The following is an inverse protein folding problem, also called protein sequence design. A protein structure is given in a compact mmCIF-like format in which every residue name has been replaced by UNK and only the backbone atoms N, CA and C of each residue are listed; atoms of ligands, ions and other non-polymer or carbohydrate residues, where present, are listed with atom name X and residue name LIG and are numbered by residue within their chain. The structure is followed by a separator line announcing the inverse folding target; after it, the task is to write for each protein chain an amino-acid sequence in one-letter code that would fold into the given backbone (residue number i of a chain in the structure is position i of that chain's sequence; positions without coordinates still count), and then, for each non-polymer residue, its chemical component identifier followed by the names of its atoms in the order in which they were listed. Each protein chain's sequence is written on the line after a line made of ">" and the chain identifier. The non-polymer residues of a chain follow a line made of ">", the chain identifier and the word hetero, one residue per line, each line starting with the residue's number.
data_IF_354522569635
#
_entry.id   IF_354522569635
#
_cell.length_a   1.000
_cell.length_b   1.000
_cell.length_c   1.000
_cell.angle_alpha   90.00
_cell.angle_beta   90.00
_cell.angle_gamma   90.00
#
_symmetry.space_group_name_H-M   'P 1'
#
loop_
_entity.id
_entity.type
_entity.pdbx_description
1 polymer ?
#
# COMPACT_ATOMS: atom_id res chain seq x y z
N UNK A 1 -7.37 0.69 -15.65
CA UNK A 1 -8.29 1.63 -14.42
C UNK A 1 -9.39 1.00 -13.61
N UNK A 2 -10.04 1.15 -11.93
CA UNK A 2 -11.39 1.59 -12.24
C UNK A 2 -12.09 2.48 -12.36
N UNK A 3 -13.18 2.39 -12.86
CA UNK A 3 -13.93 1.90 -12.78
C UNK A 3 -13.94 0.67 -13.74
N UNK A 4 -13.46 0.36 -14.83
CA UNK A 4 -13.56 -0.59 -15.93
C UNK A 4 -12.53 -2.16 -15.47
N UNK A 5 -11.85 -1.78 -14.51
CA UNK A 5 -11.10 -2.59 -13.72
C UNK A 5 -11.08 -2.55 -12.64
N UNK A 6 -11.99 -2.85 -11.67
CA UNK A 6 -12.10 -2.38 -10.06
C UNK A 6 -10.53 -3.92 -9.47
N UNK A 7 -11.02 -3.68 -8.05
CA UNK A 7 -9.76 -4.46 -7.27
C UNK A 7 -10.03 -5.85 -7.65
N UNK A 8 -9.57 -6.83 -7.92
CA UNK A 8 -7.87 -7.18 -7.41
C UNK A 8 -7.43 -6.72 -8.63
N UNK A 9 -7.65 -6.35 -9.77
CA UNK A 9 -7.10 -6.34 -11.04
C UNK A 9 -5.25 -5.40 -10.85
N UNK A 10 -5.65 -3.89 -10.41
CA UNK A 10 -4.82 -3.32 -10.09
C UNK A 10 -3.61 -3.97 -9.29
N UNK A 11 -3.99 -4.63 -8.14
CA UNK A 11 -3.09 -5.48 -7.10
C UNK A 11 -2.52 -6.38 -7.97
N UNK A 12 -3.11 -7.17 -8.83
CA UNK A 12 -2.66 -7.86 -9.68
C UNK A 12 -1.52 -7.83 -10.69
N UNK A 13 -1.89 -6.87 -11.38
CA UNK A 13 -0.82 -6.02 -12.52
C UNK A 13 0.27 -5.69 -11.82
N UNK A 14 0.28 -5.40 -10.54
CA UNK A 14 1.41 -4.50 -9.84
C UNK A 14 2.53 -5.99 -9.46
N UNK A 15 1.78 -7.11 -8.85
CA UNK A 15 2.15 -8.13 -8.89
C UNK A 15 2.91 -8.97 -10.02
N UNK A 16 2.29 -8.46 -11.22
CA UNK A 16 2.93 -9.25 -12.80
C UNK A 16 3.84 -8.56 -13.14
N UNK A 17 3.54 -7.18 -12.98
CA UNK A 17 5.02 -6.38 -13.32
C UNK A 17 6.37 -6.36 -12.47
N UNK A 18 6.24 -6.86 -11.11
CA UNK A 18 7.22 -7.13 -10.04
C UNK A 18 8.32 -8.18 -10.93
N UNK A 19 6.99 -9.60 -11.01
CA UNK A 19 7.57 -10.86 -11.62
C UNK A 19 8.36 -10.97 -12.68
N UNK A 20 7.90 -9.99 -13.61
CA UNK A 20 8.46 -9.80 -15.10
C UNK A 20 9.35 -9.20 -15.11
N UNK A 21 9.74 -8.18 -14.00
CA UNK A 21 11.18 -7.56 -13.50
C UNK A 21 12.06 -8.57 -13.14
N UNK A 22 11.83 -9.21 -12.25
CA UNK A 22 12.63 -10.15 -11.69
C UNK A 22 13.17 -10.89 -12.49
N UNK A 23 12.33 -11.76 -13.44
CA UNK A 23 12.68 -12.67 -14.29
C UNK A 23 13.65 -11.81 -15.70
N UNK A 24 13.54 -10.58 -15.93
CA UNK A 24 13.78 -10.09 -16.98
C UNK A 24 15.40 -9.28 -16.85
N UNK A 25 15.55 -9.54 -15.24
CA UNK A 25 16.33 -8.51 -15.11
C UNK A 25 17.95 -8.71 -15.57
N UNK A 26 18.41 -9.93 -15.74
CA UNK A 26 19.88 -10.09 -16.41
C UNK A 26 19.70 -9.53 -17.90
N UNK A 27 18.79 -9.76 -18.64
CA UNK A 27 18.48 -8.83 -20.16
C UNK A 27 18.54 -7.29 -19.95
N UNK A 28 18.02 -7.05 -18.83
CA UNK A 28 17.89 -5.80 -18.54
C UNK A 28 19.54 -5.29 -17.81
N UNK A 29 20.13 -5.93 -17.51
CA UNK A 29 21.39 -5.60 -16.70
C UNK A 29 21.09 -5.10 -15.42
N UNK A 30 20.11 -5.48 -14.95
CA UNK A 30 20.02 -5.28 -13.04
C UNK A 30 20.04 -6.35 -12.59
N UNK A 31 20.09 -6.05 -11.11
CA UNK A 31 20.52 -6.94 -9.97
C UNK A 31 18.51 -7.59 -9.53
N UNK A 32 18.56 -8.56 -10.13
CA UNK A 32 17.33 -9.18 -9.30
C UNK A 32 17.01 -9.46 -7.36
N UNK A 33 17.93 -9.22 -7.11
CA UNK A 33 18.50 -9.43 -6.05
C UNK A 33 18.40 -8.12 -4.84
N UNK A 34 18.55 -7.11 -5.89
CA UNK A 34 18.19 -5.48 -5.71
C UNK A 34 16.89 -4.93 -5.41
N UNK A 35 15.60 -5.53 -6.07
CA UNK A 35 14.31 -5.04 -6.03
C UNK A 35 13.72 -4.16 -5.22
N UNK A 36 13.31 -2.98 -5.60
CA UNK A 36 12.43 -1.90 -4.37
C UNK A 36 11.00 -1.61 -5.10
N UNK A 37 10.13 -1.51 -4.37
CA UNK A 37 8.92 -0.76 -4.74
C UNK A 37 8.55 0.68 -3.74
N UNK A 38 8.00 1.24 -4.39
CA UNK A 38 7.98 2.52 -4.04
C UNK A 38 6.28 2.78 -5.28
N UNK A 39 5.75 3.83 -4.04
CA UNK A 39 4.68 4.20 -4.50
C UNK A 39 3.69 5.41 -3.90
N UNK A 40 2.83 6.49 -4.20
CA UNK A 40 1.91 7.31 -3.59
C UNK A 40 0.80 7.07 -3.29
N UNK A 41 -0.15 7.57 -2.39
CA UNK A 41 -1.31 7.34 -1.66
C UNK A 41 -1.37 5.99 -2.26
N UNK A 42 -2.48 5.79 -3.31
CA UNK A 42 -3.10 4.70 -3.79
C UNK A 42 -2.21 3.63 -4.40
N UNK A 43 -1.02 4.31 -4.89
CA UNK A 43 0.51 3.69 -5.56
C UNK A 43 0.87 2.95 -4.20
N UNK A 44 1.12 3.69 -2.97
CA UNK A 44 1.78 3.25 -1.40
C UNK A 44 0.88 2.22 -0.96
N UNK A 45 -0.28 2.16 -1.41
CA UNK A 45 -1.20 0.47 -0.95
C UNK A 45 -0.62 0.23 -2.17
N UNK A 46 -0.77 -0.24 -3.45
CA UNK A 46 -0.57 -1.08 -4.18
C UNK A 46 0.92 -1.27 -3.66
N UNK A 47 2.19 -1.06 -3.42
CA UNK A 47 3.53 -1.41 -2.87
C UNK A 47 3.26 -2.43 -1.89
N UNK A 48 2.56 -1.92 -1.00
CA UNK A 48 2.40 -2.75 0.19
C UNK A 48 2.12 -3.76 0.06
N UNK A 49 0.91 -4.05 -0.37
CA UNK A 49 -0.42 -5.29 -1.03
C UNK A 49 1.13 -5.95 -1.77
N UNK A 50 1.70 -5.55 -2.74
CA UNK A 50 2.81 -6.52 -3.65
C UNK A 50 3.73 -7.16 -2.71
N UNK A 51 4.11 -6.30 -1.71
CA UNK A 51 5.42 -6.92 -1.11
C UNK A 51 4.41 -8.27 0.01
N UNK A 52 3.24 -8.13 0.52
CA UNK A 52 2.86 -9.02 0.83
C UNK A 52 2.50 -10.40 0.48
N UNK A 53 2.28 -9.95 -0.95
CA UNK A 53 1.78 -10.83 -1.56
C UNK A 53 3.31 -11.59 -2.38
N UNK A 54 4.43 -11.15 -2.61
CA UNK A 54 5.23 -11.73 -2.68
C UNK A 54 6.21 -12.15 -1.91
N UNK A 55 5.76 -12.01 -0.40
CA UNK A 55 6.31 -12.51 0.76
C UNK A 55 6.96 -14.01 0.51
N UNK A 56 6.38 -14.78 0.27
CA UNK A 56 6.67 -15.72 0.19
C UNK A 56 6.83 -16.77 -1.04
N UNK A 57 7.50 -16.17 -2.44
CA UNK A 57 7.72 -16.20 -3.33
C UNK A 57 9.07 -16.29 -3.54
N UNK A 58 9.33 -16.34 -5.03
CA UNK A 58 11.45 -16.20 -5.37
C UNK A 58 11.57 -14.93 -5.38
N UNK A 59 10.64 -13.82 -6.01
CA UNK A 59 11.23 -12.55 -5.46
C UNK A 59 11.05 -11.96 -4.60
N UNK A 60 12.80 -11.31 -4.50
CA UNK A 60 13.32 -10.69 -3.08
C UNK A 60 13.05 -9.53 -3.55
N UNK A 61 12.28 -8.69 -2.18
CA UNK A 61 12.20 -6.75 -2.75
C UNK A 61 12.81 -6.82 -1.33
N UNK A 62 13.85 -5.93 -1.45
CA UNK A 62 14.96 -5.34 -0.30
C UNK A 62 14.41 -4.05 -0.01
N UNK A 63 13.33 -3.15 -0.48
CA UNK A 63 12.79 -2.17 0.12
C UNK A 63 11.55 -1.78 0.28
N UNK A 64 10.23 -0.85 0.95
CA UNK A 64 9.59 -0.67 0.56
C UNK A 64 9.34 1.04 0.88
N UNK A 65 8.92 1.37 -0.48
CA UNK A 65 9.31 3.11 0.05
C UNK A 65 7.66 4.27 -0.67
N UNK A 66 6.85 4.08 0.62
CA UNK A 66 5.39 4.58 0.48
C UNK A 66 5.20 6.03 1.01
N UNK A 67 4.64 7.24 0.16
CA UNK A 67 4.31 7.96 -0.08
C UNK A 67 2.80 8.27 0.24
N UNK A 68 2.42 8.73 1.73
CA UNK A 68 1.17 9.06 2.15
C UNK A 68 0.38 7.81 1.84
N UNK A 69 0.48 6.39 2.35
CA UNK A 69 0.06 5.27 1.74
C UNK A 69 -1.83 5.37 2.12
N UNK A 70 -2.66 4.72 1.12
CA UNK A 70 -3.97 4.42 1.99
C UNK A 70 -4.09 3.21 2.38
N UNK A 71 -3.29 2.75 3.62
CA UNK A 71 -3.46 1.14 4.01
C UNK A 71 -4.65 0.63 4.42
N UNK A 72 -5.76 1.29 4.57
CA UNK A 72 -7.27 0.89 5.03
C UNK A 72 -8.45 1.49 4.95
N UNK A 73 -9.33 0.52 3.26
CA UNK A 73 -10.26 1.23 2.92
C UNK A 73 -11.44 0.59 3.90
N UNK A 74 -11.32 -0.19 5.30
CA UNK A 74 -12.51 -0.97 5.50
C UNK A 74 -12.66 0.01 6.94
N UNK A 75 -14.39 -0.21 6.90
CA UNK A 75 -14.61 0.50 7.83
C UNK A 75 -14.38 1.14 9.48
N UNK A 76 -13.43 0.29 9.25
CA UNK A 76 -12.13 0.35 10.34
C UNK A 76 -11.49 1.77 10.12
N UNK A 77 -10.96 1.78 8.90
CA UNK A 77 -10.24 2.33 8.21
C UNK A 77 -11.01 3.77 8.54
N UNK A 78 -12.38 4.31 8.52
CA UNK A 78 -13.42 5.48 8.67
C UNK A 78 -13.12 5.80 9.48
N UNK A 79 -12.50 5.23 10.75
CA UNK A 79 -13.00 6.03 11.92
C UNK A 79 -11.55 6.44 12.58
N UNK A 80 -10.49 6.70 11.41
CA UNK A 80 -9.30 7.35 12.08
C UNK A 80 -9.53 8.54 11.91
N UNK A 81 -7.91 9.01 13.21
CA UNK A 81 -8.82 10.44 13.56
C UNK A 81 -8.30 11.48 12.98
N UNK A 82 -7.32 11.35 11.76
CA UNK A 82 -7.02 12.16 10.71
C UNK A 82 -8.06 12.49 9.47
N UNK A 83 -9.02 11.34 9.76
CA UNK A 83 -10.13 10.97 8.55
C UNK A 83 -11.20 11.93 8.76
N UNK A 84 -11.17 12.80 10.18
CA UNK A 84 -12.28 13.46 10.38
C UNK A 84 -11.46 14.67 10.67
N UNK A 85 -10.03 14.73 11.14
CA UNK A 85 -9.22 16.61 11.05
C UNK A 85 -9.28 17.05 10.35
N UNK A 86 -9.11 16.19 8.95
CA UNK A 86 -8.63 17.05 7.97
C UNK A 86 -9.57 16.27 6.70
N UNK A 87 -10.81 15.95 6.95
CA UNK A 87 -11.69 15.97 6.20
C UNK A 87 -12.46 16.54 4.84
N UNK A 88 -11.92 18.00 5.18
CA UNK A 88 -12.24 18.85 4.02
C UNK A 88 -10.90 19.82 3.50
N UNK A 89 -10.08 19.25 4.04
CA UNK A 89 -8.74 19.38 3.67
C UNK A 89 -8.05 19.49 2.19
N UNK A 90 -7.75 20.22 1.14
CA UNK A 90 -7.23 20.10 0.39
C UNK A 90 -5.50 20.01 -0.21
N UNK A 91 -4.94 19.26 -0.98
CA UNK A 91 -5.83 18.67 -2.33
C UNK A 91 -6.69 17.18 -2.04
N UNK A 92 -6.60 16.58 -1.32
CA UNK A 92 -7.54 15.16 -1.07
C UNK A 92 -8.17 15.46 0.77
N UNK A 93 -9.68 15.68 -0.17
CA UNK A 93 -10.80 15.61 0.99
C UNK A 93 -11.20 14.59 1.65
N UNK A 94 -12.05 14.07 2.21
CA UNK A 94 -12.51 12.91 2.52
C UNK A 94 -13.64 12.47 1.20
N UNK A 95 -14.36 13.33 0.90
CA UNK A 95 -15.19 12.71 0.03
C UNK A 95 -14.38 12.43 -1.39
N UNK A 96 -13.39 13.15 -1.65
CA UNK A 96 -12.75 12.69 -3.47
C UNK A 96 -12.14 11.04 -2.85
N UNK A 97 -11.43 11.46 -1.65
CA UNK A 97 -10.83 9.70 -1.47
C UNK A 97 -12.33 8.54 -1.40
N UNK A 98 -13.07 8.93 -1.22
CA UNK A 98 -14.15 7.72 -1.11
C UNK A 98 -14.73 7.85 -2.36
N UNK A 99 -15.01 8.77 -2.76
CA UNK A 99 -15.31 8.94 -4.74
C UNK A 99 -14.17 8.16 -5.24
N UNK A 100 -13.28 8.16 -5.39
CA UNK A 100 -11.79 7.39 -6.00
C UNK A 100 -11.79 6.21 -5.58
N UNK A 101 -11.97 5.75 -4.21
CA UNK A 101 -11.97 4.62 -3.74
C UNK A 101 -12.67 3.45 -4.03
N UNK A 102 -14.64 4.05 -4.12
CA UNK A 102 -15.55 2.95 -4.02
C UNK A 102 -15.15 2.47 -5.01
N UNK A 103 -15.73 3.04 -6.68
CA UNK A 103 -15.67 1.93 -7.95
C UNK A 103 -14.47 1.35 -7.52
N UNK A 104 -13.49 1.05 -6.84
CA UNK A 104 -12.34 0.40 -7.19
C UNK A 104 -12.24 -0.84 -6.10
N UNK A 105 -13.20 -0.98 -5.07
CA UNK A 105 -13.69 -1.51 -4.37
C UNK A 105 -15.10 -1.89 -4.37
N UNK A 106 -15.55 -2.00 -5.58
CA UNK A 106 -17.27 -1.35 -5.59
C UNK A 106 -17.55 -3.70 -5.39
N UNK A 107 -16.86 -4.70 -5.70
CA UNK A 107 -17.51 -5.94 -5.72
C UNK A 107 -15.92 -6.42 -4.93
N UNK A 108 -15.75 -5.94 -4.14
CA UNK A 108 -14.34 -6.78 -3.59
C UNK A 108 -14.54 -6.03 -1.60
N UNK A 109 -14.10 -7.26 -0.38
CA UNK A 109 -14.09 -6.89 0.37
C UNK A 109 -13.24 -6.13 1.10
N UNK A 110 -13.33 -4.90 1.52
CA UNK A 110 -12.70 -3.75 2.03
C UNK A 110 -11.80 -4.13 3.16
N UNK A 111 -12.07 -4.68 3.51
CA UNK A 111 -11.30 -5.88 4.81
C UNK A 111 -9.92 -6.69 4.54
N UNK A 112 -10.64 -7.18 3.18
CA UNK A 112 -9.52 -8.25 2.44
C UNK A 112 -8.43 -7.57 2.40
N UNK A 113 -6.47 -8.03 2.80
CA UNK A 113 -5.52 -7.05 2.50
C UNK A 113 -5.38 -7.23 1.41
N UNK A 114 -5.82 -7.36 -0.02
CA UNK A 114 -5.87 -6.87 -1.27
C UNK A 114 -5.88 -5.14 -1.32
N UNK A 115 -6.79 -4.77 -0.76
CA UNK A 115 -7.33 -3.54 -0.87
C UNK A 115 -6.84 -3.19 0.31
N UNK A 116 -6.82 -3.78 1.66
CA UNK A 116 -6.76 -2.75 3.19
C UNK A 116 -5.27 -3.72 3.45
N UNK A 117 -3.93 -3.39 3.24
CA UNK A 117 -2.63 -3.79 3.65
C UNK A 117 -2.44 -4.04 4.73
N UNK A 118 -3.06 -2.95 5.57
CA UNK A 118 -2.91 -2.71 7.13
C UNK A 118 -3.62 -3.77 7.61
N UNK A 119 -4.84 -4.52 7.36
CA UNK A 119 -5.81 -5.90 7.82
C UNK A 119 -5.35 -7.10 7.46
N UNK A 120 -3.72 -6.87 6.73
CA UNK A 120 -3.42 -8.60 7.24
C UNK A 120 -2.84 -9.23 8.42
N UNK A 121 -3.09 -10.89 8.33
CA UNK A 121 -3.28 -10.98 9.63
C UNK A 121 -1.61 -11.29 10.15
N UNK A 122 -0.26 -11.31 8.98
CA UNK A 122 0.52 -11.30 8.90
C UNK A 122 1.48 -10.26 8.32
N UNK A 123 2.35 -9.32 9.07
CA UNK A 123 3.20 -8.50 8.55
C UNK A 123 4.57 -8.80 8.79
N UNK A 124 5.23 -9.99 9.24
CA UNK A 124 6.40 -10.13 9.47
C UNK A 124 6.98 -10.96 8.08
N UNK A 125 8.71 -10.51 7.92
CA UNK A 125 9.36 -11.25 7.19
C UNK A 125 8.67 -9.80 5.95
N UNK A 126 8.45 -9.05 6.02
CA UNK A 126 8.07 -7.94 5.21
C UNK A 126 9.35 -6.85 4.96
N UNK A 127 9.86 -6.78 3.47
CA UNK A 127 10.94 -5.75 3.17
C UNK A 127 10.96 -4.64 4.33
N UNK A 128 12.32 -3.86 4.86
CA UNK A 128 12.49 -2.57 5.36
C UNK A 128 11.44 -1.39 4.72
N UNK A 129 10.50 -0.66 5.23
CA UNK A 129 10.23 0.43 5.21
C UNK A 129 10.40 1.67 5.49
N UNK A 130 10.05 2.36 4.29
CA UNK A 130 10.47 3.83 4.39
C UNK A 130 9.31 4.98 4.47
N UNK A 131 8.34 4.84 5.02
CA UNK A 131 7.04 5.74 5.06
C UNK A 131 6.96 7.26 5.23
N UNK A 132 6.65 8.29 4.50
CA UNK A 132 6.51 9.53 4.28
C UNK A 132 4.63 9.60 4.75
N UNK A 133 4.30 10.84 5.84
CA UNK A 133 3.32 11.01 5.92
C UNK A 133 2.82 12.94 6.10
N UNK A 134 1.94 13.60 5.65
CA UNK A 134 1.29 14.55 5.42
C UNK A 134 0.57 15.03 7.17
N UNK A 135 0.91 15.77 7.43
CA UNK A 135 0.02 16.50 8.61
C UNK A 135 -1.19 16.81 8.39
N UNK A 136 -1.61 17.67 7.62
CA UNK A 136 -2.67 18.27 6.58
C UNK A 136 -3.49 16.87 5.83
N UNK A 137 -2.82 15.37 5.89
CA UNK A 137 -3.53 14.29 4.97
C UNK A 137 -4.81 13.67 5.46
N UNK A 138 -5.48 13.43 5.06
CA UNK A 138 -6.80 12.16 5.65
C UNK A 138 -6.02 10.67 5.47
N UNK A 139 -4.72 10.82 4.63
CA UNK A 139 -4.32 9.18 5.42
C UNK A 139 -2.94 9.44 5.90
N UNK A 140 -2.79 10.55 6.73
CA UNK A 140 -2.15 10.67 7.48
C UNK A 140 -2.01 9.47 8.77
N UNK A 141 -3.19 9.02 9.55
CA UNK A 141 -2.81 8.02 10.46
C UNK A 141 -3.38 6.42 9.60
N UNK A 142 -3.56 6.38 8.39
CA UNK A 142 -3.13 4.90 7.24
C UNK A 142 -1.64 4.69 7.51
N UNK A 143 -1.17 5.33 7.00
CA UNK A 143 0.28 5.67 6.99
C UNK A 143 0.85 5.45 8.61
N UNK A 144 0.63 6.01 9.79
CA UNK A 144 0.93 6.06 10.97
C UNK A 144 0.68 4.62 11.54
N UNK A 145 -0.67 4.24 11.16
CA UNK A 145 -0.89 3.04 11.73
C UNK A 145 -0.42 1.90 11.22
N UNK A 146 0.13 1.55 9.73
CA UNK A 146 0.64 0.66 9.27
C UNK A 146 2.09 0.55 9.55
N UNK A 147 3.13 1.93 9.75
CA UNK A 147 4.57 1.85 10.54
C UNK A 147 3.89 1.04 11.73
N UNK A 148 3.13 1.22 12.86
CA UNK A 148 3.01 0.77 14.37
C UNK A 148 2.73 -0.91 14.12
N UNK A 149 1.62 -0.99 12.84
CA UNK A 149 1.86 -2.96 12.66
C UNK A 149 3.01 -3.42 12.08
N UNK A 150 3.79 -2.73 11.24
CA UNK A 150 4.90 -3.35 10.79
C UNK A 150 6.12 -3.42 12.09
N UNK A 151 5.85 -2.32 12.72
CA UNK A 151 7.30 -2.26 13.80
C UNK A 151 6.86 -3.66 14.55
N UNK A 152 5.47 -3.94 15.28
CA UNK A 152 4.87 -4.54 15.85
C UNK A 152 5.51 -5.98 15.40
N UNK A 153 5.35 -6.59 14.06
CA UNK A 153 5.69 -7.84 13.63
C UNK A 153 7.58 -7.36 13.07
N UNK A 154 7.87 -7.40 13.93
CA UNK A 154 9.39 -7.09 14.18
C UNK A 154 9.93 -6.20 12.47
N UNK A 155 9.42 -5.43 11.46
CA UNK A 155 10.01 -5.02 10.56
C UNK A 155 10.35 -4.03 10.39
N UNK A 156 11.66 -3.34 10.36
CA UNK A 156 12.53 -2.15 10.13
C UNK A 156 11.54 -1.08 9.40
N UNK A 157 11.49 -0.13 9.98
CA UNK A 157 10.49 1.31 9.82
C UNK A 157 11.20 2.04 10.07
N UNK A 158 11.59 3.37 8.90
CA UNK A 158 11.90 4.42 8.73
C UNK A 158 10.54 5.47 8.69
N UNK A 159 9.94 6.51 9.55
CA UNK A 159 8.84 7.09 9.29
C UNK A 159 8.99 8.48 9.21
N UNK A 160 8.66 9.31 8.79
CA UNK A 160 8.46 10.75 8.47
C UNK A 160 7.18 11.54 8.40
#
# INVERSE_FOLDING_TARGET
>A
LAPEYPAPAGPNDVVAAIRWLAASADALGLDSSHIAVAGDSAGGSLSAVACQQLRDSDVTLCAQVLFYPSTDLSPAGDKLLSRQQNSAVPPLTLALMKAMSDPFVCHFDRTDPRVSPLRAADLSRLPPALIFTGECDVLRDDGRAYRDALQQAGVAVDYY
#
